data_IF_470854178716
#
_entry.id   IF_470854178716
#
_cell.length_a   1.000
_cell.length_b   1.000
_cell.length_c   1.000
_cell.angle_alpha   90.00
_cell.angle_beta   90.00
_cell.angle_gamma   90.00
#
_symmetry.space_group_name_H-M   'P 1'
#
loop_
_entity.id
_entity.type
_entity.pdbx_description
1 polymer ?
#
# COMPACT_ATOMS: atom_id res chain seq x y z
N UNK A 1 5.38 6.30 -8.99
CA UNK A 1 4.28 6.55 -8.53
C UNK A 1 3.82 5.89 -9.81
N UNK A 2 2.36 4.78 -9.87
CA UNK A 2 1.89 4.38 -11.07
C UNK A 2 0.74 4.86 -11.06
N UNK A 3 -0.39 5.73 -11.87
CA UNK A 3 -1.83 5.76 -12.35
C UNK A 3 -1.60 6.98 -13.08
N UNK A 4 -3.25 7.77 -14.01
CA UNK A 4 -3.47 8.63 -14.64
C UNK A 4 -4.30 9.29 -13.30
N UNK A 5 -4.59 10.58 -13.93
CA UNK A 5 -5.26 11.10 -13.25
C UNK A 5 -5.38 12.77 -13.41
N UNK A 6 -6.13 13.91 -12.88
CA UNK A 6 -6.32 14.90 -13.06
C UNK A 6 -4.93 15.95 -12.66
N UNK A 7 -4.38 14.87 -11.40
CA UNK A 7 -3.16 16.07 -10.80
C UNK A 7 -1.96 15.89 -11.67
N UNK A 8 -2.24 14.88 -12.74
CA UNK A 8 -0.51 14.80 -12.56
C UNK A 8 0.36 15.86 -13.64
N UNK A 9 -0.01 17.15 -14.10
CA UNK A 9 0.99 18.04 -14.08
C UNK A 9 0.93 18.74 -12.80
N UNK A 10 0.31 19.33 -12.22
CA UNK A 10 0.49 19.43 -10.71
C UNK A 10 1.73 18.74 -10.00
N UNK A 11 1.39 17.48 -9.70
CA UNK A 11 2.29 17.13 -9.20
C UNK A 11 3.88 16.75 -9.70
N UNK A 12 4.01 17.00 -11.12
CA UNK A 12 4.85 16.68 -11.73
C UNK A 12 5.67 18.23 -11.42
N UNK A 13 4.36 19.15 -12.00
CA UNK A 13 5.77 20.57 -11.31
C UNK A 13 5.70 20.36 -9.75
N UNK A 14 4.86 20.04 -8.92
CA UNK A 14 5.33 20.08 -7.29
C UNK A 14 6.84 19.24 -7.25
N UNK A 15 7.00 18.00 -8.04
CA UNK A 15 7.98 17.36 -8.08
C UNK A 15 9.87 18.58 -8.13
N UNK A 16 9.32 19.09 -8.99
CA UNK A 16 10.40 20.00 -9.70
C UNK A 16 10.56 21.18 -8.78
N UNK A 17 9.55 21.74 -8.14
CA UNK A 17 9.78 22.87 -7.49
C UNK A 17 10.47 22.43 -6.12
N UNK A 18 10.14 21.15 -5.78
CA UNK A 18 11.41 20.28 -4.84
C UNK A 18 12.49 20.08 -4.74
N UNK A 19 12.54 19.62 -6.51
CA UNK A 19 14.07 19.41 -7.05
C UNK A 19 13.81 17.98 -6.64
N UNK A 20 13.01 17.31 -7.04
CA UNK A 20 13.01 16.13 -6.26
C UNK A 20 12.50 14.86 -7.94
N UNK A 21 13.54 15.59 -9.12
CA UNK A 21 12.86 14.67 -10.24
C UNK A 21 13.92 13.56 -10.48
N UNK A 22 15.19 13.32 -9.72
CA UNK A 22 15.49 12.34 -9.79
C UNK A 22 15.19 10.90 -8.65
N UNK A 23 14.51 11.47 -8.06
CA UNK A 23 13.82 10.08 -6.83
C UNK A 23 12.31 10.02 -6.91
N UNK A 24 11.83 11.20 -7.63
CA UNK A 24 10.44 10.39 -7.64
C UNK A 24 9.98 10.57 -9.04
N UNK A 25 9.35 9.46 -9.53
CA UNK A 25 8.67 9.54 -11.00
C UNK A 25 7.20 9.01 -10.91
N UNK A 26 6.55 10.00 -11.96
CA UNK A 26 5.18 10.03 -12.42
C UNK A 26 5.12 8.51 -13.26
N UNK A 27 4.28 7.56 -13.23
CA UNK A 27 4.63 6.81 -14.51
C UNK A 27 2.89 6.44 -14.72
N UNK A 28 2.57 6.56 -16.36
CA UNK A 28 0.95 5.69 -16.57
C UNK A 28 0.09 5.18 -16.01
N UNK A 29 -0.63 4.67 -15.87
CA UNK A 29 -1.26 3.57 -15.20
C UNK A 29 -0.43 2.14 -16.89
N UNK A 30 -0.39 0.76 -16.23
CA UNK A 30 0.03 0.38 -17.02
C UNK A 30 -0.79 -1.63 -16.37
N UNK A 31 -0.93 -2.33 -17.20
CA UNK A 31 -1.89 -3.53 -16.82
C UNK A 31 -0.50 -4.55 -16.38
N UNK A 32 0.56 -4.03 -16.76
CA UNK A 32 1.65 -5.35 -16.06
C UNK A 32 2.36 -4.86 -14.51
N UNK A 33 1.54 -4.22 -13.69
CA UNK A 33 1.71 -3.14 -12.25
C UNK A 33 2.51 -4.08 -11.56
N UNK A 34 2.44 -4.94 -11.50
CA UNK A 34 2.69 -6.42 -10.55
C UNK A 34 3.75 -6.67 -10.94
N UNK A 35 4.55 -6.87 -12.20
CA UNK A 35 5.55 -7.50 -12.70
C UNK A 35 6.80 -6.53 -12.76
N UNK A 36 6.47 -4.67 -12.54
CA UNK A 36 6.81 -3.47 -12.23
C UNK A 36 7.14 -3.60 -10.85
N UNK A 37 6.29 -3.90 -9.84
CA UNK A 37 6.54 -3.72 -8.63
C UNK A 37 6.74 -4.51 -7.38
N UNK A 38 6.73 -6.06 -8.11
CA UNK A 38 7.03 -7.30 -7.28
C UNK A 38 8.67 -7.16 -6.57
N UNK A 39 9.66 -6.37 -6.93
CA UNK A 39 11.45 -5.83 -6.24
C UNK A 39 10.34 -4.68 -5.44
N UNK A 40 9.94 -3.97 -5.14
CA UNK A 40 9.60 -2.56 -4.07
C UNK A 40 9.95 -3.00 -2.94
N UNK A 41 10.49 -2.40 -2.14
CA UNK A 41 10.89 -2.07 -1.10
C UNK A 41 9.69 -2.10 -0.07
N UNK A 42 8.73 -1.04 -0.21
CA UNK A 42 7.03 -1.15 0.51
C UNK A 42 6.71 -0.65 -0.47
N UNK A 43 5.10 -0.91 -0.10
CA UNK A 43 3.86 0.18 -1.08
C UNK A 43 3.88 1.07 0.11
N UNK A 44 3.33 1.96 -0.60
CA UNK A 44 2.57 3.30 0.01
C UNK A 44 1.57 3.59 -0.09
N UNK A 45 0.44 4.22 0.78
CA UNK A 45 -1.32 4.80 0.24
C UNK A 45 -1.68 5.66 1.00
N UNK A 46 -1.46 7.10 0.56
CA UNK A 46 -1.81 8.32 1.20
C UNK A 46 -2.66 9.06 1.17
N UNK A 47 -3.80 7.96 1.19
CA UNK A 47 -5.14 8.40 0.64
C UNK A 47 -6.46 8.39 1.89
N UNK A 48 -6.39 9.94 1.61
CA UNK A 48 -7.71 10.46 2.34
C UNK A 48 -9.34 9.69 2.65
N UNK A 49 -9.68 8.88 1.93
CA UNK A 49 -10.95 7.93 1.89
C UNK A 49 -10.26 7.03 0.82
N UNK A 50 -10.45 5.80 1.69
CA UNK A 50 -10.22 4.21 0.26
C UNK A 50 -11.09 3.26 1.25
N UNK A 51 -11.89 2.77 0.31
CA UNK A 51 -12.26 1.38 1.09
C UNK A 51 -11.29 0.57 1.17
N UNK A 52 -11.36 -0.70 0.83
CA UNK A 52 -10.61 -1.86 0.63
C UNK A 52 -9.96 -1.73 -0.74
N UNK A 53 -8.69 -1.41 -0.73
CA UNK A 53 -8.05 -0.81 -1.92
C UNK A 53 -7.72 -2.33 -1.96
N UNK A 54 -8.01 -2.60 -3.23
CA UNK A 54 -7.14 -3.51 -4.36
C UNK A 54 -5.54 -3.30 -4.28
N UNK A 55 -5.09 -2.51 -5.19
CA UNK A 55 -3.05 -2.09 -4.76
C UNK A 55 -2.57 -2.59 -3.74
N UNK A 56 -3.31 -2.50 -1.99
CA UNK A 56 -2.98 -2.75 -1.09
C UNK A 56 -3.26 -4.04 -0.98
N UNK A 57 -3.99 -4.83 -1.12
CA UNK A 57 -4.17 -6.37 -1.36
C UNK A 57 -3.16 -7.13 -2.08
N UNK A 58 -2.96 -6.46 -3.17
CA UNK A 58 -2.07 -6.67 -4.25
C UNK A 58 -0.79 -6.42 -4.21
N UNK A 59 -0.32 -5.36 -3.19
CA UNK A 59 0.94 -5.27 -2.62
C UNK A 59 0.84 -6.59 -1.47
N UNK A 60 0.10 -6.75 -0.62
CA UNK A 60 0.49 -7.71 0.65
C UNK A 60 0.61 -8.86 0.02
N UNK A 61 -0.37 -9.22 -1.40
CA UNK A 61 0.03 -10.74 -1.82
C UNK A 61 0.83 -10.91 -2.51
N UNK A 62 1.69 -9.89 -2.84
CA UNK A 62 3.47 -9.54 -3.24
C UNK A 62 4.33 -9.98 -2.14
N UNK A 63 3.54 -10.35 -0.74
CA UNK A 63 4.30 -9.56 0.52
C UNK A 63 5.82 -8.54 0.60
N UNK A 64 4.88 -6.94 -0.18
CA UNK A 64 5.43 -5.94 -0.32
C UNK A 64 5.24 -5.27 1.29
N UNK A 65 6.06 -4.95 2.07
CA UNK A 65 5.97 -4.05 3.35
C UNK A 65 4.79 -2.92 2.64
N UNK A 66 3.40 -2.93 3.36
CA UNK A 66 2.33 -2.10 2.78
C UNK A 66 2.27 -0.84 3.95
N UNK A 67 2.29 0.05 3.92
CA UNK A 67 1.89 0.98 4.80
C UNK A 67 0.67 1.66 4.37
N UNK A 68 -0.45 2.07 4.81
CA UNK A 68 -1.49 3.04 4.54
C UNK A 68 -2.09 3.83 5.46
N UNK A 69 -2.32 5.08 4.91
CA UNK A 69 -3.41 5.96 5.87
C UNK A 69 -4.97 5.29 6.69
N UNK A 70 -4.93 4.93 7.94
CA UNK A 70 -6.28 4.23 8.28
C UNK A 70 -7.57 5.64 8.10
N UNK A 71 -8.39 5.26 6.56
CA UNK A 71 -8.86 6.15 6.34
C UNK A 71 -10.57 5.79 7.27
N UNK A 72 -11.60 6.65 7.21
CA UNK A 72 -12.40 6.56 8.26
C UNK A 72 -13.19 5.10 7.73
N UNK A 73 -13.78 4.63 6.40
CA UNK A 73 -14.30 3.42 5.99
C UNK A 73 -13.61 2.26 6.50
N UNK A 74 -12.44 2.65 6.86
CA UNK A 74 -11.65 1.35 7.57
C UNK A 74 -11.20 -0.17 7.12
N UNK A 75 -11.44 0.55 5.38
CA UNK A 75 -10.74 -0.38 4.49
C UNK A 75 -9.68 -1.64 4.55
N UNK A 76 -8.59 -0.38 5.58
CA UNK A 76 -7.34 -0.92 5.40
C UNK A 76 -7.29 -1.62 6.70
N UNK A 77 -8.18 -1.25 7.73
CA UNK A 77 -8.17 -1.68 9.47
C UNK A 77 -8.84 -3.17 9.40
N UNK A 78 -9.64 -3.65 8.53
CA UNK A 78 -10.02 -4.82 7.95
C UNK A 78 -8.91 -5.86 7.89
N UNK A 79 -7.92 -5.49 7.43
CA UNK A 79 -6.66 -6.52 7.26
C UNK A 79 -5.43 -6.11 7.13
N UNK A 80 -5.28 -4.87 8.17
CA UNK A 80 -3.87 -4.64 8.52
C UNK A 80 -3.71 -4.46 9.92
N UNK A 81 -2.91 -4.99 10.79
CA UNK A 81 -3.03 -5.14 12.08
C UNK A 81 -1.51 -4.66 12.22
N UNK A 82 -1.62 -3.29 12.40
CA UNK A 82 -0.48 -2.63 12.91
C UNK A 82 0.65 -3.08 13.63
N UNK A 83 1.86 -2.81 12.57
CA UNK A 83 3.01 -3.50 13.05
C UNK A 83 3.31 -4.86 13.22
N UNK A 84 2.39 -5.98 12.27
CA UNK A 84 2.54 -7.04 12.29
C UNK A 84 2.41 -7.28 10.91
N UNK A 85 1.41 -6.90 10.17
CA UNK A 85 1.34 -7.57 8.51
C UNK A 85 1.15 -6.21 7.71
N UNK A 86 1.72 -4.58 8.30
CA UNK A 86 1.51 -3.82 7.93
C UNK A 86 1.44 -2.60 8.78
N UNK A 87 1.67 -1.35 8.11
CA UNK A 87 1.81 -0.26 9.57
C UNK A 87 0.49 0.72 8.67
N UNK A 88 -0.38 1.46 9.70
CA UNK A 88 -1.27 2.34 9.78
C UNK A 88 -0.75 4.08 10.30
N UNK A 89 -0.95 4.84 9.16
CA UNK A 89 -0.70 6.00 9.69
C UNK A 89 -1.90 6.99 10.09
N UNK A 90 -2.55 8.68 10.77
CA UNK A 90 -3.34 8.73 10.34
C UNK A 90 -3.46 9.51 9.56
N UNK A 91 -4.43 9.69 8.95
CA UNK A 91 -5.24 10.51 7.37
C UNK A 91 -4.56 11.58 8.01
N UNK A 92 -3.58 12.54 6.54
CA UNK A 92 -3.55 13.40 6.52
C UNK A 92 -2.23 14.26 7.62
N UNK A 93 -1.63 12.65 8.46
CA UNK A 93 -0.72 13.08 8.99
C UNK A 93 0.87 12.57 8.17
N UNK A 94 1.69 13.98 7.74
CA UNK A 94 2.63 13.29 6.60
C UNK A 94 3.72 13.02 7.50
N UNK A 95 4.10 13.76 8.98
CA UNK A 95 4.47 13.04 9.70
C UNK A 95 4.88 11.70 10.28
N UNK A 96 3.75 11.30 10.80
CA UNK A 96 3.55 9.56 11.16
C UNK A 96 3.83 9.08 9.56
N UNK A 97 3.36 9.74 8.60
CA UNK A 97 3.58 8.48 7.23
C UNK A 97 5.32 8.46 6.55
N UNK A 98 6.16 9.87 7.12
CA UNK A 98 7.63 9.58 6.73
C UNK A 98 8.07 8.37 7.72
N UNK A 99 7.58 8.99 9.65
CA UNK A 99 8.48 8.47 9.94
C UNK A 99 8.25 6.95 9.96
N UNK A 100 6.94 6.22 9.42
CA UNK A 100 6.41 4.71 8.85
C UNK A 100 7.58 4.40 7.87
N UNK A 101 7.76 5.17 6.76
CA UNK A 101 8.55 4.69 5.88
C UNK A 101 9.64 5.16 6.07
N UNK A 102 10.62 5.75 7.08
CA UNK A 102 11.67 5.45 7.74
C UNK A 102 11.90 4.19 8.10
N UNK A 103 11.50 3.87 9.05
CA UNK A 103 11.17 2.79 10.19
C UNK A 103 11.16 1.44 9.11
N UNK A 104 10.33 1.52 8.19
CA UNK A 104 10.60 0.16 7.05
C UNK A 104 12.11 0.20 6.13
N UNK A 105 12.77 1.81 6.19
CA UNK A 105 13.60 1.81 5.00
C UNK A 105 14.86 1.71 6.15
N UNK A 106 14.88 2.11 7.18
CA UNK A 106 16.40 1.69 8.33
C UNK A 106 15.97 0.24 8.83
N UNK A 107 15.20 -0.62 8.99
CA UNK A 107 15.08 -2.00 9.25
C UNK A 107 14.73 -2.90 8.49
N UNK A 108 15.66 -3.92 7.42
CA UNK A 108 15.56 -4.54 6.86
C UNK A 108 14.32 -6.14 7.27
N UNK A 109 15.19 -6.47 8.93
CA UNK A 109 14.23 -7.28 9.23
C UNK A 109 12.67 -6.62 9.63
N UNK A 110 12.71 -5.13 10.36
CA UNK A 110 11.06 -5.07 9.96
C UNK A 110 10.64 -5.49 8.72
N UNK A 111 10.94 -4.87 7.93
CA UNK A 111 10.61 -5.01 6.29
C UNK A 111 10.21 -6.49 5.74
N UNK A 112 11.40 -7.59 6.26
CA UNK A 112 10.93 -8.77 6.33
C UNK A 112 10.20 -9.25 6.79
N UNK A 113 9.87 -8.95 7.80
CA UNK A 113 8.79 -9.52 9.27
C UNK A 113 7.37 -9.20 8.30
N UNK A 114 6.97 -7.83 8.63
CA UNK A 114 6.07 -6.97 7.74
C UNK A 114 5.47 -7.72 6.64
N UNK A 115 6.18 -7.89 5.59
CA UNK A 115 5.93 -8.58 3.90
C UNK A 115 5.98 -10.34 4.21
N UNK A 116 6.20 -10.70 5.19
CA UNK A 116 6.38 -12.60 5.32
C UNK A 116 4.70 -12.21 6.12
N UNK A 117 4.37 -11.81 7.10
CA UNK A 117 3.07 -11.58 7.89
C UNK A 117 2.06 -10.78 6.43
N UNK A 118 1.86 -9.85 5.60
CA UNK A 118 1.34 -9.80 4.71
C UNK A 118 1.00 -11.11 3.50
N UNK A 119 1.81 -11.48 3.44
CA UNK A 119 1.87 -12.81 2.41
C UNK A 119 0.22 -13.96 2.97
N UNK A 120 0.33 -13.70 4.66
CA UNK A 120 -1.09 -14.76 4.66
C UNK A 120 -2.46 -14.13 3.80
N UNK A 121 -2.51 -12.92 3.66
CA UNK A 121 -3.81 -12.47 2.92
C UNK A 121 -4.14 -13.18 1.88
N UNK A 122 -3.39 -13.79 1.22
CA UNK A 122 -3.49 -14.46 -0.27
C UNK A 122 -4.15 -15.69 0.44
N UNK A 123 -4.42 -16.68 1.81
CA UNK A 123 -4.50 -17.37 2.45
C UNK A 123 -6.32 -16.98 2.96
N UNK A 124 -6.26 -16.02 3.81
CA UNK A 124 -7.21 -15.47 4.40
C UNK A 124 -8.67 -14.85 2.90
N UNK A 125 -8.12 -14.60 2.27
CA UNK A 125 -9.02 -13.76 1.08
C UNK A 125 -8.65 -14.64 -0.50
N UNK A 126 -8.65 -16.47 -0.26
CA UNK A 126 -8.11 -17.21 -0.92
C UNK A 126 -9.98 -17.42 -1.78
N UNK A 127 -10.17 -17.57 -2.89
CA UNK A 127 -11.20 -17.76 -3.46
C UNK A 127 -12.43 -19.52 -2.91
N UNK A 128 -11.99 -20.14 -2.67
CA UNK A 128 -12.15 -21.20 -1.58
C UNK A 128 -12.73 -20.58 -0.33
N UNK A 129 -12.55 -19.67 0.47
CA UNK A 129 -12.51 -19.08 1.41
C UNK A 129 -13.66 -18.15 1.12
N UNK A 130 -13.60 -17.09 0.44
CA UNK A 130 -14.56 -16.20 0.47
C UNK A 130 -15.74 -16.96 -0.35
N UNK A 131 -15.62 -17.99 -0.98
CA UNK A 131 -17.28 -18.62 -1.24
C UNK A 131 -17.40 -19.51 -0.51
N UNK A 132 -16.79 -20.06 0.70
CA UNK A 132 -17.05 -20.69 1.60
C UNK A 132 -18.01 -19.96 2.58
N UNK A 133 -17.84 -18.37 2.57
CA UNK A 133 -18.12 -18.00 4.04
C UNK A 133 -19.60 -17.03 3.06
N UNK A 134 -19.95 -16.73 1.65
CA UNK A 134 -21.13 -16.66 1.01
C UNK A 134 -21.94 -17.72 1.04
N UNK A 135 -21.42 -19.18 1.20
CA UNK A 135 -22.86 -20.34 0.82
C UNK A 135 -23.09 -20.41 2.61
N UNK A 136 -22.52 -19.87 3.35
CA UNK A 136 -22.96 -19.85 4.86
C UNK A 136 -24.09 -18.97 5.07
N UNK A 137 -24.31 -17.54 4.33
CA UNK A 137 -25.56 -16.82 4.46
C UNK A 137 -26.81 -17.01 3.13
N UNK A 138 -25.93 -17.92 2.42
CA UNK A 138 -27.47 -18.45 0.74
C UNK A 138 -28.12 -19.33 1.74
#
# INVERSE_FOLDING_TARGET
IYGDGELHDSLQQYISEKGLENKVRLHPAVSDVHERIKDAYMFVSSSDFEGLSNSMLEAMAMGIPTICTDCPCGGAKMVIENGINGLLTPVGDKDELSAAMQQVADNSQIAHNIGKEALKIRSKLSTDIIVGEWRKII
#
